data_IF_200821416607
#
_entry.id   IF_200821416607
#
_cell.length_a   1.000
_cell.length_b   1.000
_cell.length_c   1.000
_cell.angle_alpha   90.00
_cell.angle_beta   90.00
_cell.angle_gamma   90.00
#
_symmetry.space_group_name_H-M   'P 1'
#
loop_
_entity.id
_entity.type
_entity.pdbx_description
1 polymer ?
#
# COMPACT_ATOMS: atom_id res chain seq x y z
N UNK A 1 -18.75 -2.48 -22.53
CA UNK A 1 -18.57 -2.01 -21.05
C UNK A 1 -18.86 -0.89 -20.73
N UNK A 2 -19.81 -0.82 -19.37
CA UNK A 2 -19.94 0.75 -19.56
C UNK A 2 -18.70 1.34 -18.66
N UNK A 3 -18.44 2.35 -19.20
CA UNK A 3 -17.00 3.21 -18.68
C UNK A 3 -18.10 3.55 -17.48
N UNK A 4 -17.30 3.81 -15.75
CA UNK A 4 -17.60 4.21 -14.73
C UNK A 4 -17.03 5.52 -14.92
N UNK A 5 -17.49 6.72 -15.28
CA UNK A 5 -16.86 7.99 -15.27
C UNK A 5 -17.45 8.76 -13.77
N UNK A 6 -16.30 8.71 -13.38
CA UNK A 6 -16.18 9.79 -12.07
C UNK A 6 -15.37 11.53 -12.54
N UNK A 7 -16.23 12.23 -12.66
CA UNK A 7 -15.97 13.80 -12.26
C UNK A 7 -15.14 14.28 -11.15
N UNK A 8 -13.32 14.84 -11.02
CA UNK A 8 -13.59 14.76 -9.84
C UNK A 8 -12.42 16.44 -10.03
N UNK A 9 -12.38 17.60 -9.42
CA UNK A 9 -12.43 19.09 -9.47
C UNK A 9 -11.24 18.81 -8.83
N UNK A 10 -10.29 19.88 -9.92
CA UNK A 10 -9.04 19.70 -9.68
C UNK A 10 -8.02 21.33 -8.95
N UNK A 11 -7.54 21.65 -8.09
CA UNK A 11 -6.92 22.95 -7.77
C UNK A 11 -6.31 23.07 -9.07
N UNK A 12 -6.10 24.66 -9.51
CA UNK A 12 -5.40 25.17 -10.77
C UNK A 12 -3.70 24.71 -10.66
N UNK A 13 -3.16 25.24 -9.34
CA UNK A 13 -1.91 24.73 -9.00
C UNK A 13 -1.68 22.46 -9.65
N UNK A 14 -2.69 22.00 -8.80
CA UNK A 14 -2.59 20.50 -9.44
C UNK A 14 -2.90 20.23 -10.64
N UNK A 15 -3.49 20.69 -11.06
CA UNK A 15 -3.98 20.74 -13.25
C UNK A 15 -2.86 21.16 -13.48
N UNK A 16 -1.82 21.95 -13.16
CA UNK A 16 -0.51 22.63 -13.94
C UNK A 16 0.56 21.48 -13.65
N UNK A 17 0.45 20.98 -12.53
CA UNK A 17 1.23 19.78 -12.40
C UNK A 17 1.36 18.32 -13.13
N UNK A 18 0.00 17.99 -13.12
CA UNK A 18 -0.52 17.36 -14.07
C UNK A 18 -0.14 17.30 -15.10
N UNK A 19 -0.25 18.94 -16.08
CA UNK A 19 0.32 18.92 -17.22
C UNK A 19 2.00 18.68 -17.76
N UNK A 20 2.48 18.83 -16.51
CA UNK A 20 4.02 19.39 -16.84
C UNK A 20 4.18 17.80 -16.61
N UNK A 21 3.86 16.60 -15.67
CA UNK A 21 4.20 15.21 -15.87
C UNK A 21 3.59 14.34 -16.49
N UNK A 22 2.58 14.83 -17.70
CA UNK A 22 2.25 14.33 -18.80
C UNK A 22 3.28 14.65 -19.84
N UNK A 23 3.13 15.49 -20.03
CA UNK A 23 4.17 16.40 -21.02
C UNK A 23 5.82 15.77 -20.78
N UNK A 24 6.37 15.59 -19.78
CA UNK A 24 7.80 14.98 -19.52
C UNK A 24 7.40 13.26 -19.74
N UNK A 25 6.66 13.06 -19.12
CA UNK A 25 6.55 10.85 -19.56
C UNK A 25 5.89 11.05 -20.89
N UNK A 26 5.29 11.71 -21.79
CA UNK A 26 5.31 11.59 -23.01
C UNK A 26 3.69 10.71 -23.01
N UNK A 27 2.37 10.65 -21.77
CA UNK A 27 1.29 9.63 -21.57
C UNK A 27 0.51 10.84 -21.24
N UNK A 28 -0.81 9.89 -21.78
CA UNK A 28 -2.06 10.90 -21.03
C UNK A 28 -2.13 11.48 -19.95
N UNK A 29 -2.87 12.21 -19.92
CA UNK A 29 -2.96 12.71 -18.09
C UNK A 29 -4.20 11.94 -17.67
N UNK A 30 -4.99 11.12 -18.24
CA UNK A 30 -6.07 10.14 -17.67
C UNK A 30 -5.28 8.81 -17.34
N UNK A 31 -4.33 8.61 -17.94
CA UNK A 31 -3.34 7.75 -17.57
C UNK A 31 -2.38 7.69 -16.39
N UNK A 32 -2.13 8.91 -16.55
CA UNK A 32 -1.38 9.27 -14.71
C UNK A 32 -2.30 8.99 -13.90
N UNK A 33 -3.40 9.98 -13.77
CA UNK A 33 -4.36 9.98 -12.68
C UNK A 33 -5.31 8.53 -12.65
N UNK A 34 -5.36 7.49 -13.68
CA UNK A 34 -6.19 6.24 -13.01
C UNK A 34 -4.71 5.62 -12.72
N UNK A 35 -3.55 5.59 -13.26
CA UNK A 35 -2.89 5.10 -12.57
C UNK A 35 -1.95 5.48 -10.83
N UNK A 36 -2.50 7.16 -10.56
CA UNK A 36 -2.29 7.10 -9.77
C UNK A 36 -3.36 6.61 -8.48
N UNK A 37 -5.17 6.29 -8.79
CA UNK A 37 -5.90 6.07 -7.92
C UNK A 37 -5.68 4.47 -7.66
N UNK A 38 -4.85 3.80 -9.14
CA UNK A 38 -4.40 2.27 -9.12
C UNK A 38 -3.86 2.02 -7.71
N UNK A 39 -2.51 2.84 -7.48
CA UNK A 39 -1.40 2.56 -6.72
C UNK A 39 -1.70 3.12 -5.42
N UNK A 40 -2.69 4.02 -5.05
CA UNK A 40 -3.21 4.10 -4.25
C UNK A 40 -4.28 3.32 -3.57
N UNK A 41 -4.99 2.82 -4.03
CA UNK A 41 -6.03 1.09 -3.57
C UNK A 41 -5.05 -0.06 -3.37
N UNK A 42 -3.92 -0.18 -4.46
CA UNK A 42 -3.27 -0.75 -4.04
C UNK A 42 -2.33 -0.76 -3.34
N UNK A 43 -1.92 0.57 -2.76
CA UNK A 43 -1.37 0.51 -1.55
C UNK A 43 -2.22 0.05 -0.08
N UNK A 44 -3.56 1.07 -0.13
CA UNK A 44 -3.98 0.65 0.85
C UNK A 44 -4.53 -1.07 1.34
N UNK A 45 -4.79 -1.79 -0.03
CA UNK A 45 -4.72 -3.20 0.46
C UNK A 45 -3.35 -3.49 0.43
N UNK A 46 -2.15 -2.95 0.48
CA UNK A 46 -0.88 -4.12 0.87
C UNK A 46 -0.79 -3.64 2.61
N UNK A 47 -1.70 -3.59 3.24
CA UNK A 47 -1.50 -3.71 4.59
C UNK A 47 -1.32 -4.95 4.36
N UNK A 48 -0.05 -5.25 4.17
CA UNK A 48 0.66 -6.20 4.60
C UNK A 48 1.27 -6.58 5.80
N UNK A 49 0.29 -7.10 6.98
CA UNK A 49 0.73 -6.63 8.22
C UNK A 49 1.83 -7.79 8.76
N UNK A 50 2.82 -6.95 10.06
CA UNK A 50 4.21 -7.16 10.12
C UNK A 50 4.20 -9.05 10.19
N UNK A 51 3.00 -9.63 10.33
CA UNK A 51 2.60 -10.89 10.75
C UNK A 51 2.82 -11.33 9.13
N UNK A 52 2.40 -10.98 8.36
CA UNK A 52 2.60 -11.33 7.40
C UNK A 52 3.76 -11.18 6.03
N UNK A 53 4.48 -9.88 6.43
CA UNK A 53 5.97 -9.81 6.06
C UNK A 53 7.46 -10.83 6.78
N UNK A 54 7.15 -10.78 8.20
CA UNK A 54 7.76 -12.02 8.65
C UNK A 54 7.66 -13.49 8.32
N UNK A 55 6.35 -13.92 8.06
CA UNK A 55 5.60 -15.25 7.54
C UNK A 55 6.26 -15.32 5.86
N UNK A 56 6.19 -14.53 5.78
CA UNK A 56 6.98 -14.54 3.89
C UNK A 56 8.50 -14.40 3.61
N UNK A 57 9.01 -13.58 4.91
CA UNK A 57 10.66 -13.37 4.92
C UNK A 57 11.24 -15.41 5.33
N UNK A 58 10.47 -15.75 6.01
CA UNK A 58 10.37 -17.38 6.70
C UNK A 58 11.02 -17.16 7.81
N UNK A 59 10.82 -15.82 8.68
CA UNK A 59 11.01 -15.88 9.83
C UNK A 59 10.34 -16.68 11.00
N UNK A 60 8.94 -16.44 10.80
CA UNK A 60 7.62 -17.22 11.62
C UNK A 60 8.28 -18.97 11.40
N UNK A 61 8.74 -19.41 12.54
CA UNK A 61 8.93 -20.87 13.15
C UNK A 61 10.48 -20.90 12.92
N UNK A 62 11.45 -19.72 12.93
CA UNK A 62 12.94 -19.71 12.44
C UNK A 62 13.11 -20.34 13.51
N UNK A 63 12.96 -20.36 15.05
CA UNK A 63 13.60 -20.79 16.64
C UNK A 63 12.62 -22.67 16.30
N UNK A 64 13.51 -22.86 16.61
CA UNK A 64 12.89 -24.46 17.44
C UNK A 64 12.67 -24.67 18.76
N UNK A 65 12.15 -25.94 19.00
CA UNK A 65 11.64 -25.98 20.69
C UNK A 65 11.31 -25.12 21.41
N UNK A 66 10.57 -23.94 20.59
CA UNK A 66 9.69 -22.94 21.35
C UNK A 66 8.35 -23.10 21.27
N UNK A 67 7.34 -22.39 22.26
CA UNK A 67 5.56 -22.37 21.96
C UNK A 67 5.76 -21.54 20.77
N UNK A 68 4.75 -22.79 20.46
CA UNK A 68 4.03 -22.38 18.18
C UNK A 68 3.51 -21.40 18.30
N UNK A 69 3.34 -20.32 19.48
CA UNK A 69 2.39 -19.37 19.27
C UNK A 69 2.70 -18.24 18.99
N UNK A 70 4.04 -17.98 19.44
CA UNK A 70 4.66 -16.93 20.05
C UNK A 70 4.49 -15.61 18.75
N UNK A 71 3.84 -15.42 17.71
CA UNK A 71 4.15 -15.03 16.69
C UNK A 71 2.09 -14.57 16.24
N UNK A 72 1.67 -15.13 17.09
CA UNK A 72 0.13 -15.10 17.50
C UNK A 72 -1.00 -14.93 18.43
N UNK A 73 -0.38 -15.18 19.91
CA UNK A 73 -0.85 -15.30 20.94
C UNK A 73 -0.11 -14.04 21.32
N UNK A 74 -1.49 -12.79 21.72
CA UNK A 74 -1.03 -11.38 22.14
C UNK A 74 -0.14 -11.60 23.91
N UNK A 75 -0.71 -12.11 24.29
CA UNK A 75 0.14 -12.67 25.96
C UNK A 75 1.90 -13.00 25.55
N UNK A 76 2.14 -12.38 24.27
CA UNK A 76 3.58 -12.46 24.36
C UNK A 76 3.93 -11.00 23.79
N UNK A 77 3.19 -10.51 23.50
CA UNK A 77 3.45 -8.75 23.12
C UNK A 77 3.20 -7.96 24.06
N UNK A 78 3.20 -7.93 25.62
CA UNK A 78 3.25 -7.63 26.56
C UNK A 78 4.71 -6.66 26.22
N UNK A 79 4.47 -5.37 26.23
CA UNK A 79 5.77 -4.77 26.22
C UNK A 79 5.98 -4.66 24.81
N UNK A 80 6.12 -5.15 23.71
CA UNK A 80 6.02 -5.39 22.05
C UNK A 80 5.96 -3.30 21.54
N UNK A 81 7.21 -2.79 21.20
CA UNK A 81 6.22 -1.57 20.76
C UNK A 81 6.23 -0.42 21.99
N UNK A 82 6.59 -0.68 22.83
CA UNK A 82 6.72 0.31 24.05
C UNK A 82 7.41 1.19 23.72
N UNK A 83 7.13 2.70 24.08
CA UNK A 83 8.23 3.94 23.66
C UNK A 83 8.89 3.36 25.36
#
# INVERSE_FOLDING_TARGET
MKDDRITVRFSADLRRRLQQAASISGTRKSDLVRGAVERQLAAENNVITAYERAKRAGLIGAVRRVSRDLSTNPRHFDGFGGS
#
